data_IF_484128108271
#
_entry.id   IF_484128108271
#
_cell.length_a   1.000
_cell.length_b   1.000
_cell.length_c   1.000
_cell.angle_alpha   90.00
_cell.angle_beta   90.00
_cell.angle_gamma   90.00
#
_symmetry.space_group_name_H-M   'P 1'
#
loop_
_entity.id
_entity.type
_entity.pdbx_description
1 polymer ?
#
# COMPACT_ATOMS: atom_id res chain seq x y z
N UNK A 1 -8.16 33.62 47.81
CA UNK A 1 -8.62 33.91 46.35
C UNK A 1 -8.16 33.59 45.49
N UNK A 2 -6.70 34.07 45.53
CA UNK A 2 -5.73 33.84 44.50
C UNK A 2 -5.80 32.01 43.75
N UNK A 3 -5.42 31.23 44.64
CA UNK A 3 -4.85 30.01 44.23
C UNK A 3 -6.47 29.27 43.65
N UNK A 4 -7.37 29.75 43.89
CA UNK A 4 -8.72 29.23 42.88
C UNK A 4 -8.78 29.86 41.91
N UNK A 5 -8.30 31.20 41.36
CA UNK A 5 -7.95 30.96 39.80
C UNK A 5 -6.96 30.54 39.50
N UNK A 6 -5.61 30.31 39.87
CA UNK A 6 -4.76 29.63 39.60
C UNK A 6 -4.90 28.22 38.87
N UNK A 7 -5.96 27.74 39.73
CA UNK A 7 -6.34 25.99 40.00
C UNK A 7 -7.20 26.10 38.30
N UNK A 8 -8.11 26.95 38.64
CA UNK A 8 -9.11 27.81 37.31
C UNK A 8 -8.76 27.87 35.84
N UNK A 9 -7.53 28.39 35.80
CA UNK A 9 -6.73 28.73 34.47
C UNK A 9 -5.67 27.50 34.03
N UNK A 10 -5.64 26.80 35.18
CA UNK A 10 -4.49 25.66 34.74
C UNK A 10 -5.44 24.30 34.05
N UNK A 11 -6.70 24.35 34.99
CA UNK A 11 -8.28 23.50 34.68
C UNK A 11 -8.22 23.30 33.09
N UNK A 12 -8.39 24.90 32.80
CA UNK A 12 -8.63 25.68 31.14
C UNK A 12 -7.60 24.66 29.87
N UNK A 13 -6.24 25.40 31.11
CA UNK A 13 -4.95 24.79 30.09
C UNK A 13 -4.87 23.45 29.70
N UNK A 14 -5.20 22.58 30.74
CA UNK A 14 -5.26 20.96 30.85
C UNK A 14 -6.02 20.39 29.42
N UNK A 15 -7.26 21.20 29.75
CA UNK A 15 -8.63 20.52 28.80
C UNK A 15 -7.80 20.79 27.37
N UNK A 16 -7.46 22.73 27.29
CA UNK A 16 -6.93 23.01 26.00
C UNK A 16 -6.22 21.73 25.22
N UNK A 17 -5.15 21.46 25.83
CA UNK A 17 -3.94 20.66 25.30
C UNK A 17 -4.59 18.89 25.54
N UNK A 18 -5.39 18.50 25.74
CA UNK A 18 -6.15 16.84 25.62
C UNK A 18 -6.83 17.48 24.35
N UNK A 19 -7.45 18.59 24.12
CA UNK A 19 -8.59 18.69 22.35
C UNK A 19 -7.57 18.70 21.54
N UNK A 20 -6.45 20.04 21.97
CA UNK A 20 -4.88 19.61 20.44
C UNK A 20 -4.67 17.99 20.45
N UNK A 21 -4.31 17.42 21.06
CA UNK A 21 -3.73 16.30 21.38
C UNK A 21 -4.36 15.21 20.78
N UNK A 22 -6.31 15.12 21.15
CA UNK A 22 -7.12 14.32 20.47
C UNK A 22 -6.80 15.03 19.05
N UNK A 23 -6.92 15.85 18.28
CA UNK A 23 -6.73 16.31 16.87
C UNK A 23 -5.84 15.97 16.43
N UNK A 24 -4.73 16.39 16.61
CA UNK A 24 -3.34 15.55 16.21
C UNK A 24 -3.51 13.87 16.04
N UNK A 25 -3.70 13.48 17.09
CA UNK A 25 -3.51 12.31 17.33
C UNK A 25 -4.64 12.18 16.09
N UNK A 26 -5.84 12.61 15.74
CA UNK A 26 -6.71 11.94 14.62
C UNK A 26 -6.27 11.99 13.49
N UNK A 27 -5.27 13.16 13.17
CA UNK A 27 -4.92 13.54 11.88
C UNK A 27 -3.24 12.37 11.36
N UNK A 28 -3.15 12.00 12.77
CA UNK A 28 -2.14 11.33 12.63
C UNK A 28 -2.74 9.52 11.99
N UNK A 29 -3.59 9.21 12.80
CA UNK A 29 -4.70 8.07 13.01
C UNK A 29 -5.00 8.19 11.27
N UNK A 30 -5.87 9.05 10.64
CA UNK A 30 -6.04 9.55 9.39
C UNK A 30 -4.86 9.16 8.55
N UNK A 31 -3.60 9.56 8.64
CA UNK A 31 -2.60 9.40 8.05
C UNK A 31 -1.87 8.22 7.53
N UNK A 32 -1.96 7.33 8.71
CA UNK A 32 -1.87 6.12 8.84
C UNK A 32 -2.92 5.38 8.01
N UNK A 33 -4.04 5.27 8.46
CA UNK A 33 -5.35 4.82 7.61
C UNK A 33 -5.24 4.99 6.18
N UNK A 34 -4.52 6.46 5.86
CA UNK A 34 -4.17 6.72 4.13
C UNK A 34 -3.29 5.73 3.75
N UNK A 35 -1.77 6.03 4.59
CA UNK A 35 -0.81 4.68 4.29
C UNK A 35 -1.17 3.59 4.57
N UNK A 36 -2.42 2.84 5.30
CA UNK A 36 -2.78 1.74 5.46
C UNK A 36 -4.19 1.39 4.60
N UNK A 37 -4.44 2.52 4.16
CA UNK A 37 -5.10 1.79 2.44
C UNK A 37 -4.45 1.46 1.69
N UNK A 38 -3.51 1.17 2.01
CA UNK A 38 -1.87 0.88 0.99
C UNK A 38 -1.62 -0.59 1.79
N UNK A 39 -1.99 -1.13 2.70
CA UNK A 39 -1.64 -2.24 3.50
C UNK A 39 -2.92 -2.93 3.15
N UNK A 40 -3.02 -3.61 2.32
CA UNK A 40 -3.28 -5.33 1.75
C UNK A 40 -1.66 -6.16 1.59
N UNK A 41 -1.18 -5.96 2.79
CA UNK A 41 0.13 -6.21 2.07
C UNK A 41 0.63 -7.55 2.45
N UNK A 42 -0.72 -8.50 2.96
CA UNK A 42 -0.14 -10.45 3.23
C UNK A 42 -1.23 -10.68 1.84
N UNK A 43 -2.70 -10.62 1.71
CA UNK A 43 -3.32 -11.25 0.53
C UNK A 43 -3.01 -10.82 -0.27
N UNK A 44 -2.71 -9.40 -0.94
CA UNK A 44 -2.92 -9.05 -2.40
C UNK A 44 -0.80 -9.63 -2.45
N UNK A 45 -0.04 -9.38 -1.77
CA UNK A 45 1.30 -10.11 -1.86
C UNK A 45 1.33 -11.62 -2.00
N UNK A 46 0.28 -12.10 -1.56
CA UNK A 46 0.25 -13.74 -2.07
C UNK A 46 -0.59 -14.08 -3.75
N UNK A 47 -1.54 -12.68 -3.79
CA UNK A 47 -2.43 -13.34 -4.82
C UNK A 47 -1.94 -12.83 -5.77
N UNK A 48 -0.60 -12.04 -5.90
CA UNK A 48 0.29 -11.63 -6.58
C UNK A 48 1.55 -12.67 -6.80
N UNK A 49 1.85 -13.47 -6.02
CA UNK A 49 2.44 -14.56 -6.12
C UNK A 49 1.87 -15.64 -6.79
N UNK A 50 0.27 -15.67 -6.75
CA UNK A 50 -0.37 -16.92 -6.88
C UNK A 50 -0.28 -16.19 -8.80
N UNK A 51 -1.05 -15.68 -9.25
CA UNK A 51 -1.14 -15.17 -10.24
C UNK A 51 0.48 -14.82 -10.89
N UNK A 52 1.35 -14.21 -10.44
CA UNK A 52 3.08 -14.69 -11.37
C UNK A 52 3.27 -16.55 -11.53
N UNK A 53 3.38 -17.20 -10.65
CA UNK A 53 3.12 -18.96 -10.57
C UNK A 53 2.22 -19.49 -11.85
N UNK A 54 0.89 -18.46 -12.30
CA UNK A 54 -0.07 -19.19 -12.98
C UNK A 54 0.61 -18.58 -14.62
N UNK A 55 0.36 -17.39 -14.38
CA UNK A 55 1.57 -16.98 -15.85
C UNK A 55 3.22 -17.68 -16.16
N UNK A 56 3.59 -17.93 -15.23
CA UNK A 56 4.61 -18.73 -15.50
C UNK A 56 4.57 -19.97 -16.19
N UNK A 57 3.31 -20.75 -15.33
CA UNK A 57 3.26 -22.06 -16.17
C UNK A 57 2.20 -22.03 -17.00
N UNK A 58 1.75 -20.80 -17.52
CA UNK A 58 1.59 -20.73 -18.43
C UNK A 58 2.51 -20.44 -19.98
N UNK A 59 3.56 -19.99 -19.16
CA UNK A 59 4.52 -19.20 -20.50
C UNK A 59 5.45 -20.67 -20.90
N UNK A 60 5.64 -21.36 -19.74
CA UNK A 60 6.32 -22.52 -19.88
C UNK A 60 5.76 -23.93 -20.82
N UNK A 61 4.45 -23.81 -20.08
CA UNK A 61 3.72 -24.69 -21.79
C UNK A 61 3.24 -23.82 -22.77
N UNK A 62 3.26 -22.90 -23.17
CA UNK A 62 2.80 -22.05 -24.48
C UNK A 62 4.30 -21.47 -24.87
N UNK A 63 4.96 -22.41 -25.49
CA UNK A 63 6.43 -22.41 -26.13
C UNK A 63 7.09 -21.39 -26.71
N UNK A 64 6.12 -20.19 -26.59
CA UNK A 64 6.68 -18.59 -27.38
C UNK A 64 6.08 -17.61 -25.96
N UNK A 65 7.08 -18.13 -24.99
CA UNK A 65 7.03 -16.80 -23.73
C UNK A 65 7.83 -16.07 -24.24
N UNK A 66 8.91 -15.94 -24.37
CA UNK A 66 10.15 -15.00 -24.31
C UNK A 66 9.66 -13.06 -24.20
N UNK A 67 8.67 -12.84 -24.66
CA UNK A 67 8.50 -11.77 -24.90
C UNK A 67 7.93 -11.52 -23.44
N UNK A 68 6.88 -12.12 -23.48
CA UNK A 68 5.86 -11.82 -22.17
C UNK A 68 7.06 -11.99 -20.79
N UNK A 69 7.98 -13.13 -20.59
CA UNK A 69 9.00 -13.05 -20.04
C UNK A 69 9.91 -12.36 -19.75
N UNK A 70 10.16 -11.19 -20.89
CA UNK A 70 11.11 -10.03 -20.51
C UNK A 70 10.05 -9.05 -19.96
N UNK A 71 8.73 -8.85 -20.66
CA UNK A 71 7.94 -7.88 -19.87
C UNK A 71 7.54 -7.73 -18.29
N UNK A 72 7.51 -8.78 -18.27
CA UNK A 72 7.20 -9.69 -16.88
C UNK A 72 8.33 -8.98 -15.87
N UNK A 73 9.94 -9.56 -16.27
CA UNK A 73 11.46 -9.25 -15.66
C UNK A 73 11.16 -7.48 -15.33
N UNK A 74 11.26 -7.09 -16.56
CA UNK A 74 11.24 -5.44 -16.75
C UNK A 74 10.63 -5.08 -15.59
N UNK A 75 8.86 -5.55 -15.39
CA UNK A 75 7.86 -4.52 -14.57
C UNK A 75 8.12 -4.72 -12.97
N UNK A 76 8.95 -5.97 -12.77
CA UNK A 76 9.65 -6.75 -11.67
C UNK A 76 10.90 -5.39 -11.28
N UNK A 77 11.20 -5.74 -12.40
CA UNK A 77 12.49 -5.14 -11.72
C UNK A 77 12.30 -3.14 -11.62
N UNK A 78 11.37 -2.68 -12.41
CA UNK A 78 10.52 -1.31 -12.20
C UNK A 78 10.21 -1.22 -10.32
N UNK A 79 9.55 -2.45 -10.15
CA UNK A 79 8.56 -2.32 -8.54
C UNK A 79 9.88 -2.44 -7.80
N UNK A 80 10.69 -3.19 -8.09
CA UNK A 80 12.04 -3.63 -7.14
C UNK A 80 12.84 -2.36 -6.75
N UNK A 81 13.29 -1.15 -8.08
CA UNK A 81 13.61 -0.41 -8.00
C UNK A 81 13.07 1.35 -7.20
N UNK A 82 11.50 0.59 -6.78
CA UNK A 82 10.60 1.46 -6.61
C UNK A 82 10.33 2.69 -7.76
N UNK A 83 10.72 2.50 -8.84
CA UNK A 83 9.95 3.50 -10.24
C UNK A 83 8.65 3.22 -10.57
N UNK A 84 8.15 2.08 -9.95
CA UNK A 84 6.36 2.11 -10.18
C UNK A 84 5.84 1.73 -8.14
N UNK A 85 4.58 1.97 -8.23
CA UNK A 85 3.88 1.82 -7.05
C UNK A 85 3.50 0.43 -7.31
N UNK A 86 2.98 -0.07 -5.99
CA UNK A 86 2.38 -1.78 -6.02
C UNK A 86 1.28 -1.45 -6.87
N UNK A 87 0.33 -0.68 -7.06
CA UNK A 87 -1.06 -0.79 -7.51
C UNK A 87 -0.71 -0.77 -9.08
N UNK A 88 0.41 -0.29 -9.08
CA UNK A 88 1.06 0.26 -10.69
C UNK A 88 1.26 -1.53 -11.37
N UNK A 89 2.39 -1.68 -10.71
CA UNK A 89 2.44 -3.29 -10.56
C UNK A 89 1.74 -4.41 -11.03
N UNK A 90 0.50 -4.07 -10.03
CA UNK A 90 -0.50 -5.18 -10.27
C UNK A 90 -1.12 -5.14 -11.30
N UNK A 91 -1.49 -4.08 -11.62
CA UNK A 91 -2.51 -3.21 -13.04
C UNK A 91 -1.98 -4.23 -14.40
N UNK A 92 -0.23 -4.02 -14.30
CA UNK A 92 1.21 -4.11 -15.54
C UNK A 92 0.51 -5.63 -15.28
N UNK A 93 0.85 -6.29 -14.15
CA UNK A 93 0.84 -7.90 -13.96
C UNK A 93 -0.89 -8.54 -15.05
N UNK A 94 -1.95 -7.85 -14.14
CA UNK A 94 -2.99 -8.54 -14.72
C UNK A 94 -3.18 -8.23 -16.37
N UNK A 95 -2.76 -7.42 -17.18
CA UNK A 95 -2.71 -7.23 -18.39
C UNK A 95 -1.77 -7.99 -18.85
N UNK A 96 -0.85 -8.48 -18.24
CA UNK A 96 0.01 -9.84 -19.12
C UNK A 96 -0.55 -11.09 -19.15
N UNK A 97 -1.71 -11.14 -17.39
CA UNK A 97 -1.97 -12.56 -17.31
C UNK A 97 -2.95 -12.50 -18.34
N UNK A 98 -3.79 -11.40 -18.35
CA UNK A 98 -4.78 -11.26 -19.86
C UNK A 98 -4.13 -11.79 -21.01
N UNK A 99 -3.01 -11.26 -21.60
CA UNK A 99 -2.55 -11.72 -23.13
C UNK A 99 -1.92 -12.79 -23.06
N UNK A 100 -1.27 -13.22 -21.46
CA UNK A 100 -1.42 -14.87 -21.63
C UNK A 100 -2.31 -16.09 -21.82
N UNK A 101 -3.53 -15.84 -20.98
CA UNK A 101 -4.22 -16.20 -21.70
C UNK A 101 -5.13 -16.36 -22.30
N UNK A 102 -5.69 -15.12 -23.66
CA UNK A 102 -6.00 -15.13 -24.34
C UNK A 102 -5.54 -15.68 -25.91
N UNK A 103 -4.34 -16.32 -25.37
CA UNK A 103 -3.91 -17.30 -26.68
C UNK A 103 -3.66 -18.62 -26.88
#
# INVERSE_FOLDING_TARGET
MDHFYWFLIAGLVLVYLILQFDKQQRHKANTLKKQTNDVQPLLLMQSLGRKLNRLNEALTMAKTGGHIEDQLKKITADYNCGRIDMQTYNNRLNELLQKAEAK
#
